data_IF_824163286198
#
_entry.id   IF_824163286198
#
_cell.length_a   1.000
_cell.length_b   1.000
_cell.length_c   1.000
_cell.angle_alpha   90.00
_cell.angle_beta   90.00
_cell.angle_gamma   90.00
#
_symmetry.space_group_name_H-M   'P 1'
#
loop_
_entity.id
_entity.type
_entity.pdbx_description
1 polymer ?
#
# COMPACT_ATOMS: atom_id res chain seq x y z
N UNK A 1 -14.68 11.14 21.67
CA UNK A 1 -13.59 10.13 20.90
C UNK A 1 -13.94 10.50 19.72
N UNK A 2 -12.91 11.29 18.84
CA UNK A 2 -13.06 11.36 17.29
C UNK A 2 -12.49 9.93 17.23
N UNK A 3 -13.92 9.05 16.51
CA UNK A 3 -12.89 8.43 14.90
C UNK A 3 -12.55 9.20 14.12
N UNK A 4 -11.38 9.19 13.93
CA UNK A 4 -10.41 9.48 12.46
C UNK A 4 -10.83 8.68 12.18
N UNK A 5 -11.64 8.27 11.30
CA UNK A 5 -11.76 7.23 9.92
C UNK A 5 -10.67 7.97 8.97
N UNK A 6 -9.58 8.03 8.57
CA UNK A 6 -8.42 8.21 8.14
C UNK A 6 -8.84 6.54 6.76
N UNK A 7 -9.57 7.17 5.27
CA UNK A 7 -9.37 6.35 3.76
C UNK A 7 -7.91 6.23 4.15
N UNK A 8 -7.25 5.09 4.42
CA UNK A 8 -5.80 4.60 4.23
C UNK A 8 -5.39 4.32 3.08
N UNK A 9 -4.32 4.89 2.55
CA UNK A 9 -3.33 4.71 1.69
C UNK A 9 -1.93 3.68 1.87
N UNK A 10 -1.91 2.28 1.35
CA UNK A 10 -0.61 1.54 1.76
C UNK A 10 0.27 0.79 0.07
N UNK A 11 1.17 1.03 0.52
CA UNK A 11 2.11 0.26 -0.64
C UNK A 11 2.23 -1.09 -0.16
N UNK A 12 2.00 -2.35 -1.12
CA UNK A 12 2.00 -3.14 -0.77
C UNK A 12 2.29 -4.11 -1.32
N UNK A 13 2.84 -5.09 -1.36
CA UNK A 13 3.04 -6.65 -1.94
C UNK A 13 2.39 -7.50 -2.20
N UNK A 14 1.19 -8.12 -2.96
CA UNK A 14 0.43 -9.26 -2.94
C UNK A 14 1.51 -10.35 -3.00
N UNK A 15 0.70 -11.37 -2.04
CA UNK A 15 1.20 -12.41 -1.45
C UNK A 15 0.66 -13.86 -2.20
N UNK A 16 -1.06 -13.27 -1.96
CA UNK A 16 -1.46 -14.53 -2.68
C UNK A 16 -3.32 -14.14 -2.22
N UNK A 17 -4.23 -14.53 -3.00
CA UNK A 17 -5.25 -13.86 -2.97
C UNK A 17 -6.21 -15.44 -3.12
N UNK A 18 -7.20 -15.15 -2.02
CA UNK A 18 -8.40 -16.09 -2.01
C UNK A 18 -9.55 -15.98 -2.43
N UNK A 19 -10.04 -15.95 -3.76
CA UNK A 19 -11.48 -16.29 -3.75
C UNK A 19 -12.93 -16.52 -3.41
N UNK A 20 -12.51 -17.64 -2.63
CA UNK A 20 -13.67 -18.67 -1.75
C UNK A 20 -13.71 -17.50 -1.00
N UNK A 21 -13.05 -16.93 0.02
CA UNK A 21 -13.50 -16.20 1.44
C UNK A 21 -13.43 -14.41 0.73
N UNK A 22 -13.03 -13.88 0.18
CA UNK A 22 -13.07 -12.76 -0.70
C UNK A 22 -12.30 -12.14 0.13
N UNK A 23 -10.33 -12.80 0.05
CA UNK A 23 -9.46 -11.81 1.36
C UNK A 23 -7.93 -12.13 0.27
N UNK A 24 -7.62 -11.34 0.95
CA UNK A 24 -6.11 -10.58 -0.11
C UNK A 24 -5.16 -11.01 1.29
N UNK A 25 -4.34 -11.87 0.62
CA UNK A 25 -2.32 -11.23 1.85
C UNK A 25 -2.22 -10.61 0.93
N UNK A 26 -1.59 -9.57 1.66
CA UNK A 26 -0.55 -8.61 1.22
C UNK A 26 0.94 -8.35 2.25
N UNK A 27 2.30 -7.67 2.02
CA UNK A 27 3.04 -7.81 3.04
C UNK A 27 2.58 -5.97 2.91
N UNK A 28 2.52 -5.34 4.03
CA UNK A 28 2.87 -4.16 4.09
C UNK A 28 4.39 -3.52 3.56
N UNK A 29 4.35 -2.80 2.75
CA UNK A 29 5.76 -2.14 2.55
C UNK A 29 6.16 -0.74 3.02
N UNK A 30 7.19 -0.24 3.09
CA UNK A 30 7.66 1.11 3.80
C UNK A 30 8.87 1.19 3.03
N UNK A 31 9.25 2.60 2.86
CA UNK A 31 10.65 3.19 2.53
C UNK A 31 11.62 3.66 3.39
N UNK A 32 12.84 2.98 3.49
CA UNK A 32 13.79 2.94 4.81
C UNK A 32 14.57 4.90 4.45
N UNK A 33 15.23 4.81 5.46
CA UNK A 33 15.59 6.24 5.08
C UNK A 33 17.24 6.27 3.62
N UNK A 34 17.13 4.88 3.37
CA UNK A 34 18.12 4.69 2.28
C UNK A 34 17.44 4.58 0.97
N UNK A 35 16.23 4.87 0.81
CA UNK A 35 15.11 4.91 -0.05
C UNK A 35 15.07 3.24 -0.15
N UNK A 36 15.41 2.41 0.23
CA UNK A 36 15.32 0.83 -0.01
C UNK A 36 13.22 0.49 0.19
N UNK A 37 12.68 -0.44 -0.22
CA UNK A 37 11.57 -0.90 -0.06
C UNK A 37 11.84 -1.67 0.75
N UNK A 38 11.32 -1.75 1.69
CA UNK A 38 11.69 -2.69 3.00
C UNK A 38 9.93 -3.28 3.64
N UNK A 39 9.80 -4.58 3.70
CA UNK A 39 8.52 -5.38 4.15
C UNK A 39 8.18 -4.99 5.77
N UNK A 40 6.96 -4.23 6.41
CA UNK A 40 6.64 -3.57 7.53
C UNK A 40 6.26 -5.16 8.31
N UNK A 41 5.11 -5.43 7.98
CA UNK A 41 4.08 -6.53 8.52
C UNK A 41 3.09 -6.79 7.11
N UNK A 42 2.53 -8.12 7.82
CA UNK A 42 1.80 -9.15 6.37
C UNK A 42 0.27 -8.87 7.39
N UNK A 43 -0.58 -8.55 6.12
CA UNK A 43 -2.04 -8.32 6.39
C UNK A 43 -2.68 -8.81 5.55
N UNK A 44 -3.73 -9.44 6.00
CA UNK A 44 -5.11 -9.55 5.37
C UNK A 44 -6.01 -8.80 5.12
N UNK A 45 -6.79 -8.62 4.21
CA UNK A 45 -7.75 -7.58 3.46
C UNK A 45 -8.82 -8.07 2.77
N UNK A 46 -10.09 -7.70 3.02
CA UNK A 46 -10.93 -7.78 2.13
C UNK A 46 -11.25 -7.14 1.23
N UNK A 47 -11.36 -8.46 -0.09
CA UNK A 47 -11.81 -7.63 -1.33
C UNK A 47 -13.57 -7.38 -1.54
N UNK A 48 -13.64 -6.45 -2.25
CA UNK A 48 -14.97 -5.97 -2.48
C UNK A 48 -16.00 -7.56 -3.15
N UNK A 49 -17.13 -7.49 -2.70
CA UNK A 49 -17.67 -8.40 -3.45
C UNK A 49 -18.24 -8.58 -4.63
N UNK A 50 -18.26 -7.08 -5.54
CA UNK A 50 -19.03 -6.87 -6.33
C UNK A 50 -17.98 -6.43 -7.57
N UNK A 51 -16.77 -6.30 -7.14
CA UNK A 51 -15.72 -5.18 -7.89
C UNK A 51 -14.22 -6.18 -8.38
N UNK A 52 -14.74 -7.14 -9.34
CA UNK A 52 -13.54 -7.97 -10.07
C UNK A 52 -12.10 -6.99 -10.28
N UNK A 53 -12.70 -5.73 -10.72
CA UNK A 53 -11.57 -5.28 -11.64
C UNK A 53 -10.34 -4.79 -10.34
N UNK A 54 -10.68 -4.90 -9.34
CA UNK A 54 -9.25 -4.74 -8.29
C UNK A 54 -8.73 -5.98 -7.98
N UNK A 55 -9.74 -7.44 -8.35
CA UNK A 55 -9.04 -8.76 -8.47
C UNK A 55 -7.99 -8.59 -9.79
N UNK A 56 -8.44 -8.18 -10.60
CA UNK A 56 -7.73 -8.34 -12.21
C UNK A 56 -6.12 -7.58 -11.85
N UNK A 57 -6.51 -5.94 -11.43
CA UNK A 57 -5.11 -5.67 -10.77
C UNK A 57 -3.87 -6.34 -9.48
N UNK A 58 -4.79 -6.61 -8.49
CA UNK A 58 -4.29 -7.67 -7.75
C UNK A 58 -3.65 -8.74 -8.26
N UNK A 59 -4.26 -9.56 -9.62
CA UNK A 59 -3.64 -10.67 -10.07
C UNK A 59 -2.69 -10.00 -11.49
N UNK A 60 -2.45 -8.87 -11.82
CA UNK A 60 -1.70 -8.71 -12.53
C UNK A 60 -0.26 -8.26 -12.65
N UNK A 61 -0.29 -7.41 -11.35
CA UNK A 61 1.04 -6.69 -10.29
C UNK A 61 1.69 -7.99 -9.21
N UNK A 62 2.30 -7.88 -8.87
CA UNK A 62 2.79 -8.31 -7.07
C UNK A 62 3.29 -6.72 -6.71
N UNK A 63 3.31 -5.73 -7.22
CA UNK A 63 3.33 -4.65 -5.91
C UNK A 63 2.11 -3.48 -6.16
N UNK A 64 1.39 -3.12 -5.81
CA UNK A 64 0.00 -1.92 -5.92
C UNK A 64 0.27 -1.08 -4.48
N UNK A 65 -0.60 -0.10 -4.91
CA UNK A 65 -1.45 0.63 -3.93
C UNK A 65 -2.49 0.23 -3.54
N UNK A 66 -2.77 0.29 -2.49
CA UNK A 66 -3.98 -0.42 -1.99
C UNK A 66 -4.53 0.97 -1.53
N UNK A 67 -6.10 1.30 -1.42
CA UNK A 67 -6.58 1.85 -0.65
C UNK A 67 -7.61 1.34 0.00
N UNK A 68 -7.90 1.49 1.14
CA UNK A 68 -8.74 1.03 1.85
C UNK A 68 -9.26 1.94 2.98
N UNK A 69 -11.09 1.36 2.93
CA UNK A 69 -12.14 2.04 3.96
C UNK A 69 -11.93 1.39 5.22
N UNK A 70 -11.70 2.48 6.31
CA UNK A 70 -11.62 2.38 7.54
C UNK A 70 -10.14 1.38 7.87
N UNK A 71 -9.10 2.11 8.18
CA UNK A 71 -7.78 1.69 8.43
C UNK A 71 -7.65 1.95 10.24
N UNK A 72 -7.97 0.74 10.31
CA UNK A 72 -8.20 0.10 11.51
C UNK A 72 -6.96 -0.86 11.57
N UNK A 73 -5.73 -0.85 12.90
CA UNK A 73 -4.93 -1.79 12.55
C UNK A 73 -5.37 -3.54 12.86
N UNK A 74 -6.19 -3.26 13.17
CA UNK A 74 -7.20 -4.78 12.89
C UNK A 74 -7.32 -5.47 11.06
N UNK A 75 -6.68 -6.35 10.86
CA UNK A 75 -7.04 -7.13 10.47
C UNK A 75 -8.01 -7.08 9.17
N UNK A 76 -9.04 -6.22 8.82
CA UNK A 76 -10.25 -6.57 8.22
C UNK A 76 -10.74 -5.43 7.43
N UNK A 77 -9.88 -4.79 7.37
CA UNK A 77 -10.02 -3.23 6.15
C UNK A 77 -10.65 -3.84 4.63
N UNK A 78 -11.02 -3.06 4.13
CA UNK A 78 -11.87 -3.58 2.88
C UNK A 78 -11.59 -2.75 1.76
N UNK A 79 -10.56 -2.98 0.60
CA UNK A 79 -10.09 -2.48 -0.49
C UNK A 79 -11.10 -1.50 -1.46
N UNK A 80 -10.71 -0.57 -1.74
CA UNK A 80 -11.77 0.19 -1.97
C UNK A 80 -11.26 0.40 -3.62
N UNK A 81 -9.87 0.54 -3.61
CA UNK A 81 -9.19 0.41 -5.17
C UNK A 81 -8.05 0.33 -5.01
N UNK A 82 -7.28 -0.50 -6.22
CA UNK A 82 -5.81 -0.37 -6.48
C UNK A 82 -4.90 -0.05 -7.52
N UNK A 83 -3.82 0.32 -7.55
CA UNK A 83 -3.33 0.53 -8.92
C UNK A 83 -2.06 -0.20 -8.69
N UNK A 84 -2.16 -0.49 -10.23
CA UNK A 84 -1.14 -1.74 -10.24
C UNK A 84 0.59 -0.52 -10.43
N UNK A 85 1.63 -1.24 -9.52
CA UNK A 85 2.81 -0.78 -9.85
C UNK A 85 2.92 -1.13 -10.46
N UNK A 86 4.58 -0.94 -11.92
CA UNK A 86 5.19 -1.85 -12.51
C UNK A 86 6.60 -1.95 -11.68
N UNK A 87 7.20 -2.65 -11.99
CA UNK A 87 9.00 -2.73 -11.35
C UNK A 87 9.34 -1.54 -12.17
N UNK A 88 9.42 -0.94 -13.09
CA UNK A 88 9.60 0.68 -13.56
C UNK A 88 9.05 1.75 -12.96
N UNK A 89 7.76 1.78 -12.64
CA UNK A 89 7.15 2.69 -11.96
C UNK A 89 7.22 2.72 -10.91
N UNK A 90 8.12 1.70 -10.01
CA UNK A 90 8.23 1.49 -8.29
C UNK A 90 9.94 1.83 -8.46
N UNK A 91 10.86 1.47 -9.41
CA UNK A 91 12.11 2.45 -9.09
C UNK A 91 12.14 4.18 -9.79
N UNK A 92 11.12 4.38 -10.60
CA UNK A 92 10.95 5.88 -10.43
C UNK A 92 10.41 6.82 -9.30
N UNK A 93 9.77 6.03 -8.66
CA UNK A 93 8.72 6.27 -7.22
C UNK A 93 9.86 5.86 -6.56
N UNK A 94 10.84 5.53 -6.03
CA UNK A 94 12.06 5.79 -5.42
C UNK A 94 12.62 6.86 -5.74
N UNK A 95 13.26 7.21 -7.10
CA UNK A 95 13.57 8.59 -7.23
C UNK A 95 13.29 10.13 -7.00
N UNK A 96 12.02 9.67 -7.03
CA UNK A 96 11.39 10.67 -6.33
C UNK A 96 11.14 10.56 -4.87
N UNK A 97 11.09 10.01 -4.06
CA UNK A 97 11.18 9.88 -2.42
C UNK A 97 12.58 10.40 -1.80
N UNK A 98 13.56 9.66 -2.68
CA UNK A 98 14.97 9.78 -2.38
C UNK A 98 15.13 11.31 -2.56
N UNK A 99 14.63 12.27 -3.16
CA UNK A 99 14.87 13.68 -3.78
C UNK A 99 14.43 14.48 -2.30
N UNK A 100 13.54 13.93 -1.26
CA UNK A 100 13.63 14.53 0.18
C UNK A 100 14.65 14.35 1.19
N UNK A 101 15.54 13.81 0.79
CA UNK A 101 16.72 13.90 2.29
C UNK A 101 17.00 15.64 2.27
N UNK A 102 16.38 16.12 3.55
CA UNK A 102 16.67 17.54 3.89
C UNK A 102 16.47 18.61 3.14
N UNK A 103 15.35 19.19 3.47
CA UNK A 103 15.52 21.04 4.65
C UNK A 103 14.54 20.79 6.00
N UNK A 104 15.66 19.73 6.17
CA UNK A 104 15.50 19.97 7.87
C UNK A 104 16.29 21.22 8.15
N UNK A 105 16.17 22.93 7.91
CA UNK A 105 17.03 23.46 9.11
C UNK A 105 18.16 23.46 8.82
N UNK A 106 18.83 25.11 8.93
CA UNK A 106 19.60 26.10 10.01
C UNK A 106 19.77 27.07 9.17
N UNK A 107 18.93 28.08 9.93
CA UNK A 107 19.26 29.70 10.18
C UNK A 107 20.66 30.05 10.00
N UNK A 108 20.54 31.42 9.43
CA UNK A 108 21.51 32.50 9.91
C UNK A 108 21.39 33.58 8.61
N UNK A 109 21.63 34.81 8.72
CA UNK A 109 21.80 35.73 9.65
C UNK A 109 20.88 37.51 9.16
#
# INVERSE_FOLDING_TARGET
MQDTYTDGLMLAKVNSINEQTNKVNVTLLDVDDLGSVVPVKDLELNLPVFDDSILDILKSSSHVIIFIEGFSDENNSTIISAVNLTDDDLNDEKEHMIKFPGDKSKKSV
#
